data_IF_630260481158
#
_entry.id   IF_630260481158
#
_cell.length_a   1.000
_cell.length_b   1.000
_cell.length_c   1.000
_cell.angle_alpha   90.00
_cell.angle_beta   90.00
_cell.angle_gamma   90.00
#
_symmetry.space_group_name_H-M   'P 1'
#
loop_
_entity.id
_entity.type
_entity.pdbx_description
1 polymer ?
#
# COMPACT_ATOMS: atom_id res chain seq x y z
N UNK A 1 -17.17 37.61 -3.13
CA UNK A 1 -17.88 36.58 -3.04
C UNK A 1 -18.10 35.23 -3.80
N UNK A 2 -18.66 35.71 -5.46
CA UNK A 2 -18.18 34.52 -6.98
C UNK A 2 -16.95 33.47 -6.48
N UNK A 3 -15.61 34.12 -6.49
CA UNK A 3 -14.89 33.21 -6.12
C UNK A 3 -13.89 32.33 -4.89
N UNK A 4 -15.27 32.80 -4.09
CA UNK A 4 -14.92 32.30 -2.88
C UNK A 4 -15.52 31.01 -2.96
N UNK A 5 -16.80 31.17 -3.30
CA UNK A 5 -17.88 29.95 -3.83
C UNK A 5 -17.45 29.03 -4.81
N UNK A 6 -16.63 29.77 -5.88
CA UNK A 6 -15.85 28.72 -6.89
C UNK A 6 -14.49 27.94 -5.95
N UNK A 7 -14.04 28.43 -5.65
CA UNK A 7 -12.96 27.77 -4.52
C UNK A 7 -13.61 26.91 -3.68
N UNK A 8 -14.51 27.56 -2.77
CA UNK A 8 -15.03 26.07 -1.98
C UNK A 8 -15.56 24.57 -2.62
N UNK A 9 -16.39 25.15 -3.59
CA UNK A 9 -17.20 24.15 -4.40
C UNK A 9 -15.81 23.37 -5.11
N UNK A 10 -14.92 23.82 -5.60
CA UNK A 10 -13.60 23.03 -6.20
C UNK A 10 -12.92 22.36 -5.01
N UNK A 11 -13.07 22.72 -3.74
CA UNK A 11 -12.41 21.97 -2.78
C UNK A 11 -13.63 20.24 -2.69
N UNK A 12 -14.34 21.10 -2.34
CA UNK A 12 -15.01 19.57 -1.90
C UNK A 12 -15.71 18.81 -2.74
N UNK A 13 -15.73 19.24 -4.32
CA UNK A 13 -15.66 18.67 -5.40
C UNK A 13 -14.44 17.33 -5.43
N UNK A 14 -12.80 17.69 -5.14
CA UNK A 14 -12.39 17.43 -5.44
C UNK A 14 -11.84 16.38 -3.75
N UNK A 15 -12.40 16.68 -2.80
CA UNK A 15 -12.17 15.63 -1.53
C UNK A 15 -13.08 14.68 -1.94
N UNK A 16 -14.55 14.89 -2.64
CA UNK A 16 -15.58 14.08 -3.17
C UNK A 16 -14.90 12.93 -4.07
N UNK A 17 -14.41 12.99 -4.70
CA UNK A 17 -13.84 12.92 -5.64
C UNK A 17 -12.52 12.19 -5.56
N UNK A 18 -11.70 12.56 -5.35
CA UNK A 18 -10.70 11.23 -4.55
C UNK A 18 -11.02 10.55 -3.68
N UNK A 19 -11.89 10.62 -3.04
CA UNK A 19 -12.31 9.71 -1.30
C UNK A 19 -13.67 8.52 -2.38
N UNK A 20 -14.21 8.94 -2.75
CA UNK A 20 -15.44 8.75 -3.20
C UNK A 20 -16.11 8.60 -5.15
N UNK A 21 -15.79 9.45 -5.57
CA UNK A 21 -15.88 10.04 -7.04
C UNK A 21 -15.20 9.08 -7.95
N UNK A 22 -13.95 8.75 -7.45
CA UNK A 22 -12.97 7.75 -8.28
C UNK A 22 -13.21 6.74 -8.29
N UNK A 23 -13.35 6.05 -7.39
CA UNK A 23 -13.84 4.48 -6.80
C UNK A 23 -15.14 4.31 -7.69
N UNK A 24 -16.08 5.52 -7.72
CA UNK A 24 -17.49 5.16 -8.51
C UNK A 24 -16.92 5.26 -10.15
N UNK A 25 -16.13 6.48 -10.57
CA UNK A 25 -16.09 6.56 -11.73
C UNK A 25 -14.72 4.48 -12.50
N UNK A 26 -14.07 4.44 -11.48
CA UNK A 26 -13.55 3.52 -12.04
C UNK A 26 -14.29 1.99 -11.99
N UNK A 27 -15.13 2.09 -11.38
CA UNK A 27 -16.22 0.79 -11.27
C UNK A 27 -17.30 1.40 -12.67
N UNK A 28 -17.46 2.17 -12.78
CA UNK A 28 -18.20 2.68 -14.37
C UNK A 28 -17.06 2.38 -15.31
N UNK A 29 -15.83 2.61 -15.13
CA UNK A 29 -14.86 2.06 -16.50
C UNK A 29 -14.97 1.01 -16.82
N UNK A 30 -14.89 0.09 -15.51
CA UNK A 30 -14.74 -1.24 -15.30
C UNK A 30 -15.93 -2.31 -15.89
N UNK A 31 -17.00 -1.28 -15.79
CA UNK A 31 -18.35 -1.91 -15.85
C UNK A 31 -18.55 -2.14 -17.40
N UNK A 32 -17.83 -0.86 -18.16
CA UNK A 32 -18.22 -0.40 -19.26
C UNK A 32 -17.10 -2.10 -20.20
N UNK A 33 -16.02 -1.40 -19.78
CA UNK A 33 -15.06 -2.47 -20.38
C UNK A 33 -15.28 -4.02 -20.11
N UNK A 34 -15.87 -4.71 -19.22
CA UNK A 34 -16.26 -5.45 -19.54
C UNK A 34 -17.72 -5.78 -19.83
N UNK A 35 -18.21 -4.71 -20.18
CA UNK A 35 -19.81 -5.31 -21.26
C UNK A 35 -18.83 -5.08 -22.61
N UNK A 36 -18.43 -4.66 -22.75
CA UNK A 36 -17.56 -5.21 -24.31
C UNK A 36 -16.59 -5.63 -24.13
N UNK A 37 -15.82 -6.05 -23.62
CA UNK A 37 -14.95 -7.28 -23.78
C UNK A 37 -14.97 -8.14 -22.99
N UNK A 38 -16.23 -8.85 -22.32
CA UNK A 38 -16.19 -9.57 -21.44
C UNK A 38 -15.53 -9.55 -19.82
N UNK A 39 -15.47 -10.80 -19.21
CA UNK A 39 -14.64 -10.37 -17.85
C UNK A 39 -13.42 -11.25 -18.07
N UNK A 40 -12.39 -10.55 -17.35
CA UNK A 40 -11.04 -11.36 -17.32
C UNK A 40 -11.03 -12.51 -17.17
N UNK A 41 -10.25 -13.58 -18.12
CA UNK A 41 -10.32 -15.08 -18.11
C UNK A 41 -9.00 -15.42 -17.08
N UNK A 42 -9.23 -15.87 -16.11
CA UNK A 42 -8.36 -16.80 -15.75
C UNK A 42 -7.00 -17.59 -16.67
N UNK A 43 -5.75 -17.12 -16.36
CA UNK A 43 -5.31 -17.71 -17.43
C UNK A 43 -4.65 -19.56 -16.31
N UNK A 44 -4.62 -20.00 -17.41
CA UNK A 44 -4.28 -21.59 -16.94
C UNK A 44 -2.56 -21.38 -16.79
N UNK A 45 -2.18 -22.10 -15.65
CA UNK A 45 -0.94 -22.51 -15.42
C UNK A 45 -0.27 -23.71 -16.87
N UNK A 46 0.79 -23.41 -16.70
CA UNK A 46 1.59 -25.00 -17.65
C UNK A 46 1.67 -25.80 -16.69
N UNK A 47 2.24 -27.11 -17.33
CA UNK A 47 2.73 -28.25 -16.83
C UNK A 47 3.67 -27.85 -15.14
N UNK A 48 3.85 -28.82 -14.61
CA UNK A 48 4.74 -28.85 -13.41
C UNK A 48 6.48 -28.53 -14.16
N UNK A 49 6.61 -29.39 -15.18
CA UNK A 49 7.96 -28.99 -15.79
C UNK A 49 8.03 -27.99 -16.86
N UNK A 50 6.89 -27.24 -17.02
CA UNK A 50 7.08 -25.99 -17.35
C UNK A 50 7.13 -24.53 -16.62
N UNK A 51 6.62 -24.70 -15.21
CA UNK A 51 6.19 -23.67 -14.67
C UNK A 51 7.68 -23.16 -14.43
N UNK A 52 7.87 -21.69 -14.16
CA UNK A 52 8.78 -20.95 -14.16
C UNK A 52 9.86 -21.11 -12.33
N UNK A 53 11.12 -21.09 -12.67
CA UNK A 53 11.54 -20.93 -11.30
C UNK A 53 11.36 -19.61 -10.38
N UNK A 54 10.61 -19.63 -8.76
CA UNK A 54 10.40 -18.53 -8.36
C UNK A 54 10.82 -18.71 -7.03
N UNK A 55 11.59 -17.43 -6.58
CA UNK A 55 12.19 -17.41 -5.32
C UNK A 55 11.41 -16.82 -4.58
N UNK A 56 10.94 -16.80 -3.25
CA UNK A 56 10.59 -16.08 -2.19
C UNK A 56 11.86 -15.55 -1.22
N UNK A 57 11.82 -14.88 -1.40
CA UNK A 57 12.77 -13.56 -0.69
C UNK A 57 11.78 -12.95 0.21
N UNK A 58 12.84 -13.14 2.02
CA UNK A 58 12.14 -12.21 2.87
C UNK A 58 13.39 -11.97 3.69
N UNK A 59 13.10 -10.85 3.74
CA UNK A 59 13.86 -9.69 4.20
C UNK A 59 13.64 -9.35 5.62
N UNK A 60 14.33 -9.61 6.78
CA UNK A 60 14.41 -9.56 8.26
C UNK A 60 15.39 -8.74 8.72
N UNK A 61 15.14 -8.33 9.74
CA UNK A 61 16.10 -7.35 10.98
C UNK A 61 15.54 -7.55 12.65
N UNK A 62 16.50 -8.48 13.08
CA UNK A 62 15.63 -8.79 14.58
C UNK A 62 14.56 -9.33 14.58
N UNK A 63 14.10 -10.51 13.55
CA UNK A 63 13.06 -11.21 13.75
C UNK A 63 13.10 -12.68 14.28
N UNK A 64 13.76 -13.19 15.40
CA UNK A 64 14.06 -14.23 16.33
C UNK A 64 12.70 -14.96 16.70
N UNK A 65 11.98 -14.01 17.04
CA UNK A 65 10.48 -14.89 16.93
C UNK A 65 9.40 -15.23 16.47
N UNK A 66 9.52 -14.41 14.95
CA UNK A 66 9.17 -15.02 14.06
C UNK A 66 9.45 -15.91 12.93
N UNK A 67 11.05 -16.46 12.79
CA UNK A 67 11.29 -17.54 12.01
C UNK A 67 11.27 -18.72 11.88
N UNK A 68 10.55 -18.84 12.98
CA UNK A 68 9.89 -20.72 13.12
C UNK A 68 8.86 -20.59 12.46
N UNK A 69 7.77 -19.53 12.77
CA UNK A 69 6.34 -19.33 12.51
C UNK A 69 6.26 -19.01 10.65
N UNK A 70 7.10 -18.06 10.35
CA UNK A 70 7.35 -18.04 9.24
C UNK A 70 7.72 -19.09 7.91
N UNK A 71 8.96 -20.19 9.00
CA UNK A 71 9.30 -21.46 7.77
C UNK A 71 8.45 -22.12 7.79
N UNK A 72 7.54 -22.31 9.32
CA UNK A 72 6.16 -23.28 8.93
C UNK A 72 5.19 -22.77 7.90
N UNK A 73 5.07 -21.38 7.94
CA UNK A 73 4.40 -21.26 6.41
C UNK A 73 4.53 -21.41 5.22
N UNK A 74 6.00 -21.17 4.95
CA UNK A 74 6.76 -21.13 3.86
C UNK A 74 6.98 -22.62 3.75
N UNK A 75 7.12 -23.61 4.56
CA UNK A 75 6.67 -24.68 4.22
C UNK A 75 5.20 -25.47 3.52
N UNK A 76 4.41 -24.98 3.64
CA UNK A 76 3.21 -25.03 3.18
C UNK A 76 2.47 -24.44 2.32
N UNK A 77 3.70 -23.64 1.16
CA UNK A 77 3.02 -23.15 -0.01
C UNK A 77 3.25 -24.11 -0.70
N UNK A 78 2.66 -24.46 -1.96
CA UNK A 78 2.30 -25.26 -2.56
C UNK A 78 2.86 -24.67 -4.52
N UNK A 79 3.88 -25.02 -4.36
CA UNK A 79 4.96 -24.43 -5.63
C UNK A 79 6.32 -25.61 -5.75
N UNK A 80 6.39 -26.61 -7.06
CA UNK A 80 7.27 -27.34 -6.99
C UNK A 80 8.42 -26.98 -7.16
N UNK A 81 9.03 -25.91 -7.80
CA UNK A 81 9.92 -24.83 -8.18
C UNK A 81 10.41 -23.91 -7.27
N UNK A 82 9.80 -23.42 -6.03
CA UNK A 82 10.61 -22.60 -5.20
C UNK A 82 11.36 -22.70 -4.58
N UNK A 83 12.06 -21.82 -4.76
CA UNK A 83 13.42 -21.19 -3.45
C UNK A 83 13.11 -20.71 -2.16
N UNK A 84 13.69 -20.39 -1.32
CA UNK A 84 13.47 -19.47 -0.51
C UNK A 84 14.90 -18.91 0.18
N UNK A 85 14.75 -17.71 -0.15
CA UNK A 85 15.61 -16.96 0.27
C UNK A 85 15.75 -15.77 1.32
N UNK A 86 16.39 -15.99 2.70
CA UNK A 86 16.44 -14.94 3.35
C UNK A 86 17.44 -13.79 3.84
N UNK A 87 16.94 -12.39 3.49
CA UNK A 87 17.84 -11.59 3.38
C UNK A 87 17.99 -10.70 5.03
N UNK A 88 19.33 -10.86 5.25
CA UNK A 88 18.99 -10.16 6.84
C UNK A 88 20.11 -9.26 7.04
N UNK A 89 19.84 -8.10 7.44
CA UNK A 89 19.99 -6.72 7.85
C UNK A 89 20.67 -6.19 8.67
N UNK A 90 21.71 -6.82 9.23
CA UNK A 90 22.61 -6.30 10.98
C UNK A 90 21.46 -6.71 11.59
N UNK A 91 21.07 -8.26 11.47
CA UNK A 91 20.14 -8.87 12.88
C UNK A 91 21.23 -9.00 13.61
N UNK A 92 21.06 -8.32 14.95
CA UNK A 92 21.94 -8.69 16.27
C UNK A 92 21.52 -9.32 17.48
N UNK A 93 19.97 -9.87 17.07
CA UNK A 93 19.77 -10.79 17.64
C UNK A 93 19.75 -12.29 17.17
N UNK A 94 19.16 -13.62 17.98
CA UNK A 94 18.92 -14.81 17.61
C UNK A 94 18.65 -15.21 16.05
N UNK A 95 18.28 -14.16 14.93
CA UNK A 95 17.72 -14.46 14.10
C UNK A 95 18.38 -15.77 12.96
N UNK A 96 19.54 -15.27 12.91
CA UNK A 96 20.47 -15.85 12.19
C UNK A 96 20.84 -17.44 12.40
N UNK A 97 21.02 -17.22 13.75
CA UNK A 97 21.28 -18.50 14.76
C UNK A 97 19.80 -19.75 14.33
N UNK A 98 18.67 -19.13 14.19
CA UNK A 98 18.00 -19.94 14.05
C UNK A 98 17.35 -20.09 12.69
N UNK A 99 17.43 -19.35 11.20
CA UNK A 99 18.05 -19.35 10.73
C UNK A 99 18.76 -20.56 10.39
N UNK A 100 20.18 -20.82 10.73
CA UNK A 100 20.95 -21.90 10.46
C UNK A 100 20.68 -23.12 10.60
N UNK A 101 19.43 -23.30 11.39
CA UNK A 101 18.86 -24.74 11.67
C UNK A 101 17.86 -25.23 10.27
N UNK A 102 17.44 -24.19 9.43
CA UNK A 102 16.76 -24.70 8.20
C UNK A 102 17.99 -25.30 6.85
N UNK A 103 17.93 -26.43 6.57
CA UNK A 103 18.91 -26.37 5.70
C UNK A 103 18.19 -26.62 3.69
N UNK A 104 17.11 -26.02 3.97
CA UNK A 104 16.20 -26.14 2.85
C UNK A 104 16.32 -24.57 2.11
N UNK A 105 16.77 -23.52 3.22
CA UNK A 105 17.03 -22.09 2.78
C UNK A 105 18.36 -21.31 2.79
N UNK A 106 18.03 -20.66 1.84
CA UNK A 106 19.78 -19.54 1.26
C UNK A 106 19.44 -18.64 2.22
N UNK A 107 20.44 -18.27 3.27
CA UNK A 107 20.87 -16.68 3.72
C UNK A 107 21.40 -16.09 2.89
N UNK A 108 21.42 -14.74 2.78
CA UNK A 108 22.43 -13.72 2.34
C UNK A 108 21.89 -12.76 3.65
N UNK A 109 23.53 -13.08 4.57
CA UNK A 109 23.92 -12.09 5.26
C UNK A 109 24.21 -10.84 5.24
N UNK A 110 23.88 -9.77 5.29
CA UNK A 110 24.68 -8.81 5.56
C UNK A 110 24.91 -7.95 7.12
N UNK A 111 26.44 -7.67 7.91
CA UNK A 111 26.80 -7.62 9.16
C UNK A 111 26.51 -6.09 9.26
N UNK A 112 25.69 -4.84 8.74
CA UNK A 112 26.13 -4.12 8.88
C UNK A 112 24.13 -3.54 8.18
N UNK A 113 23.33 -2.94 9.37
CA UNK A 113 22.15 -2.46 8.88
C UNK A 113 22.13 -1.48 8.28
N UNK A 114 21.66 -1.72 6.72
CA UNK A 114 21.78 -0.79 5.84
C UNK A 114 20.25 -0.04 5.77
N UNK A 115 19.10 -1.05 5.87
CA UNK A 115 17.77 -1.03 5.54
C UNK A 115 16.81 -1.46 4.72
N UNK A 116 15.82 -1.74 4.50
CA UNK A 116 14.84 -2.48 3.41
C UNK A 116 15.49 -2.45 1.83
N UNK A 117 15.40 -1.42 1.66
CA UNK A 117 15.87 -0.93 0.56
C UNK A 117 17.86 -1.68 0.18
N UNK A 118 18.10 -1.45 0.91
CA UNK A 118 19.75 -1.71 0.42
C UNK A 118 19.72 -3.56 0.73
N UNK A 119 18.79 -4.24 2.26
CA UNK A 119 18.29 -5.36 1.42
C UNK A 119 17.87 -5.93 0.24
N UNK A 120 17.15 -5.85 0.01
CA UNK A 120 16.16 -5.57 -1.07
C UNK A 120 17.08 -5.86 -3.04
N UNK A 121 17.96 -4.43 -2.79
CA UNK A 121 18.84 -4.60 -3.54
C UNK A 121 20.20 -5.91 -3.44
N UNK A 122 20.45 -5.90 -2.05
CA UNK A 122 21.51 -6.79 -2.38
C UNK A 122 20.65 -8.31 -3.11
N UNK A 123 19.63 -8.64 -1.84
CA UNK A 123 19.13 -10.19 -2.39
C UNK A 123 18.91 -10.44 -3.67
N UNK A 124 18.18 -9.06 -4.29
CA UNK A 124 17.73 -9.23 -6.18
C UNK A 124 19.30 -9.56 -6.98
N UNK A 125 20.29 -8.37 -6.35
CA UNK A 125 21.87 -8.93 -6.98
C UNK A 125 21.93 -10.14 -7.29
N UNK A 126 21.47 -11.25 -6.36
CA UNK A 126 22.61 -12.24 -5.89
C UNK A 126 21.45 -13.45 -6.60
N UNK A 127 20.12 -13.03 -6.45
CA UNK A 127 18.95 -14.19 -6.76
C UNK A 127 18.95 -14.63 -8.44
N UNK A 128 18.77 -15.39 -9.18
CA UNK A 128 18.77 -16.26 -10.06
C UNK A 128 17.94 -16.18 -11.12
N UNK A 129 16.73 -16.77 -9.93
CA UNK A 129 15.21 -16.91 -10.63
C UNK A 129 14.40 -16.03 -11.61
N UNK A 130 13.88 -16.43 -12.46
CA UNK A 130 13.57 -15.35 -13.22
C UNK A 130 12.53 -14.87 -12.96
N UNK A 131 11.18 -15.21 -11.72
CA UNK A 131 10.28 -14.27 -10.73
C UNK A 131 10.99 -14.27 -9.18
N UNK A 132 11.06 -13.36 -8.92
CA UNK A 132 11.15 -13.01 -7.32
C UNK A 132 9.66 -12.54 -6.71
N UNK A 133 9.33 -13.17 -5.58
CA UNK A 133 8.23 -12.94 -4.68
C UNK A 133 8.91 -12.22 -3.19
N UNK A 134 8.61 -11.52 -2.85
CA UNK A 134 9.02 -10.67 -1.80
C UNK A 134 7.90 -10.69 -1.37
N UNK A 135 8.29 -11.02 0.12
CA UNK A 135 7.79 -10.70 1.24
C UNK A 135 7.94 -10.61 2.78
N UNK A 136 7.35 -9.82 3.79
CA UNK A 136 7.75 -9.28 4.83
C UNK A 136 8.02 -10.70 5.98
N UNK A 137 8.86 -10.71 6.69
CA UNK A 137 9.23 -11.84 7.65
C UNK A 137 7.83 -12.10 8.85
N UNK A 138 7.19 -10.82 8.82
CA UNK A 138 5.97 -11.07 10.13
C UNK A 138 4.84 -11.15 9.12
N UNK A 139 4.69 -11.74 8.21
CA UNK A 139 3.31 -11.86 7.35
C UNK A 139 3.19 -13.27 6.45
N UNK A 140 2.00 -14.04 7.19
CA UNK A 140 2.08 -15.50 6.11
C UNK A 140 1.11 -15.24 5.13
N UNK A 141 1.58 -15.88 4.44
CA UNK A 141 0.99 -16.25 2.97
C UNK A 141 0.25 -17.45 2.85
N UNK A 142 -0.91 -17.37 1.68
CA UNK A 142 -1.85 -18.74 1.77
C UNK A 142 -0.76 -19.57 0.97
N UNK A 143 -1.61 -20.89 1.06
CA UNK A 143 -0.33 -22.31 0.25
C UNK A 143 -0.56 -21.74 -1.43
N UNK A 144 -1.68 -21.43 -1.95
CA UNK A 144 -1.50 -21.25 -3.11
C UNK A 144 -1.20 -19.79 -3.78
N UNK A 145 -0.75 -18.94 -3.14
CA UNK A 145 0.07 -17.50 -3.01
C UNK A 145 0.36 -17.21 -4.35
N UNK A 146 1.69 -18.59 -4.55
CA UNK A 146 2.89 -18.53 -5.43
C UNK A 146 2.26 -18.99 -6.73
N UNK A 147 1.35 -19.94 -6.63
CA UNK A 147 0.97 -20.32 -7.96
C UNK A 147 0.04 -19.12 -8.48
N UNK A 148 -0.95 -18.37 -7.97
CA UNK A 148 -1.51 -17.31 -8.19
C UNK A 148 -1.18 -16.37 -8.85
N UNK A 149 -0.12 -15.84 -8.42
CA UNK A 149 0.66 -15.39 -8.82
C UNK A 149 1.69 -15.57 -10.01
N UNK A 150 1.99 -16.65 -10.62
CA UNK A 150 2.79 -17.51 -11.39
C UNK A 150 1.89 -17.10 -12.64
N UNK A 151 0.35 -17.50 -12.66
CA UNK A 151 -0.77 -17.14 -12.74
C UNK A 151 -0.75 -15.98 -14.05
N UNK A 152 -0.57 -14.80 -12.97
CA UNK A 152 -0.50 -13.71 -13.54
C UNK A 152 0.51 -13.04 -14.38
N UNK A 153 1.65 -13.60 -14.17
CA UNK A 153 2.53 -13.68 -15.12
C UNK A 153 2.69 -14.65 -16.25
N UNK A 154 1.49 -15.11 -16.53
CA UNK A 154 1.07 -15.70 -18.04
C UNK A 154 0.83 -14.21 -19.18
N UNK A 155 0.84 -12.95 -18.83
CA UNK A 155 0.49 -11.84 -19.67
C UNK A 155 2.00 -11.54 -19.73
N UNK A 156 2.64 -11.44 -20.57
CA UNK A 156 4.00 -10.82 -20.80
C UNK A 156 4.24 -9.22 -20.40
N UNK A 157 3.10 -8.69 -20.29
CA UNK A 157 2.89 -7.11 -20.07
C UNK A 157 2.95 -7.20 -18.96
N UNK A 158 3.04 -8.26 -17.91
CA UNK A 158 2.78 -7.92 -16.45
C UNK A 158 4.15 -7.83 -15.91
N UNK A 159 5.41 -7.14 -15.79
CA UNK A 159 6.33 -6.72 -15.12
C UNK A 159 6.35 -7.20 -13.07
N UNK A 160 4.61 -6.95 -12.87
CA UNK A 160 4.87 -7.12 -11.21
C UNK A 160 3.56 -7.00 -10.89
N UNK A 161 3.39 -8.03 -9.53
CA UNK A 161 2.22 -8.77 -9.59
C UNK A 161 1.81 -8.36 -8.20
N UNK A 162 0.98 -8.05 -7.67
CA UNK A 162 0.80 -7.16 -6.28
C UNK A 162 -0.69 -8.02 -5.80
N UNK A 163 -0.05 -8.93 -4.42
CA UNK A 163 -1.05 -9.23 -3.83
C UNK A 163 -2.30 -8.67 -2.59
N UNK A 164 -2.71 -9.22 -2.25
CA UNK A 164 -3.91 -8.05 -1.11
C UNK A 164 -3.25 -9.07 -0.06
N UNK A 165 -3.01 -7.74 0.82
CA UNK A 165 -2.57 -7.66 1.83
C UNK A 165 -4.25 -7.84 2.85
N UNK A 166 -3.97 -8.77 3.94
CA UNK A 166 -5.12 -9.18 4.86
C UNK A 166 -4.49 -8.59 6.30
N UNK A 167 -5.65 -7.92 7.10
CA UNK A 167 -5.35 -7.92 8.35
C UNK A 167 -5.74 -8.67 9.27
N UNK A 168 -5.13 -9.56 10.07
CA UNK A 168 -5.81 -10.49 11.08
C UNK A 168 -5.94 -9.41 12.54
N UNK A 169 -6.80 -9.47 13.62
CA UNK A 169 -7.13 -9.53 14.99
C UNK A 169 -6.30 -10.56 15.20
N UNK A 170 -5.36 -9.94 16.69
CA UNK A 170 -4.98 -10.64 17.64
C UNK A 170 -6.09 -11.47 18.91
N UNK A 171 -6.79 -10.74 19.01
CA UNK A 171 -7.97 -10.52 20.03
C UNK A 171 -9.22 -9.73 19.28
N UNK A 172 -9.90 -10.70 19.19
CA UNK A 172 -11.94 -10.38 19.02
C UNK A 172 -11.76 -9.64 19.84
N UNK A 173 -11.83 -7.97 19.46
CA UNK A 173 -12.18 -6.67 19.91
C UNK A 173 -11.54 -5.25 19.80
N UNK A 174 -10.23 -5.92 18.60
CA UNK A 174 -9.40 -4.68 18.49
C UNK A 174 -10.03 -3.88 17.11
N UNK A 175 -10.44 -2.48 17.83
CA UNK A 175 -11.32 -1.74 16.89
C UNK A 175 -10.21 -1.49 15.91
N UNK A 176 -8.75 -1.08 16.23
CA UNK A 176 -7.70 -0.75 15.05
C UNK A 176 -7.75 -1.71 13.92
N UNK A 177 -7.29 -2.75 14.41
CA UNK A 177 -7.33 -4.07 13.26
C UNK A 177 -8.90 -3.96 12.36
N UNK A 178 -9.45 -4.02 12.48
CA UNK A 178 -11.48 -3.84 11.84
C UNK A 178 -10.95 -2.99 11.10
N UNK A 179 -10.30 -1.54 11.38
CA UNK A 179 -10.82 -0.30 10.70
C UNK A 179 -9.85 -0.39 9.65
N UNK A 180 -8.92 -1.02 9.92
CA UNK A 180 -7.74 -0.78 9.25
C UNK A 180 -7.94 -1.37 8.00
N UNK A 181 -8.56 -2.97 8.31
CA UNK A 181 -9.21 -4.33 7.41
C UNK A 181 -10.61 -3.19 6.38
N UNK A 182 -11.35 -2.34 7.24
CA UNK A 182 -12.04 -1.91 6.05
C UNK A 182 -11.55 -0.90 5.03
N UNK A 183 -10.77 -0.56 5.62
CA UNK A 183 -9.74 0.61 4.47
C UNK A 183 -8.82 -0.10 3.90
N UNK A 184 -8.16 -1.26 4.04
CA UNK A 184 -7.52 -2.00 2.98
C UNK A 184 -8.75 -3.09 2.34
N UNK A 185 -9.79 -3.30 2.24
CA UNK A 185 -10.90 -3.72 1.58
C UNK A 185 -11.22 -2.82 0.45
N UNK A 186 -11.51 -1.95 0.66
CA UNK A 186 -11.75 -0.57 -0.07
C UNK A 186 -10.39 -0.43 -0.91
N UNK A 187 -9.22 -0.32 -0.48
CA UNK A 187 -7.84 0.05 -1.65
C UNK A 187 -8.08 -1.40 -2.21
N UNK A 188 -8.02 -2.61 -1.53
CA UNK A 188 -8.09 -3.62 -2.57
C UNK A 188 -8.73 -3.45 -3.77
N UNK A 189 -10.11 -2.96 -3.02
CA UNK A 189 -10.78 -3.20 -4.23
C UNK A 189 -10.88 -2.03 -5.68
N UNK A 190 -9.81 -0.77 -5.38
CA UNK A 190 -10.13 0.24 -6.13
C UNK A 190 -8.32 -0.58 -6.84
N UNK A 191 -7.31 -1.15 -6.33
CA UNK A 191 -6.26 -1.96 -6.64
C UNK A 191 -6.57 -3.03 -7.88
N UNK A 192 -8.02 -3.58 -7.68
CA UNK A 192 -8.29 -4.79 -8.47
C UNK A 192 -9.06 -4.21 -9.94
N UNK A 193 -9.78 -3.12 -9.28
CA UNK A 193 -10.35 -2.32 -10.01
C UNK A 193 -9.19 -1.72 -11.14
N UNK A 194 -8.18 -1.42 -10.54
CA UNK A 194 -6.80 -0.66 -10.98
C UNK A 194 -6.60 -1.33 -12.38
N UNK A 195 -6.13 -2.42 -11.96
CA UNK A 195 -5.55 -3.69 -12.42
C UNK A 195 -5.99 -4.34 -14.00
N UNK A 196 -7.87 -3.75 -13.69
CA UNK A 196 -8.95 -4.76 -14.49
C UNK A 196 -9.10 -3.56 -15.58
N UNK A 197 -9.23 -2.27 -15.07
CA UNK A 197 -8.49 -1.32 -16.00
C UNK A 197 -7.43 -1.54 -17.11
N UNK A 198 -6.41 -1.16 -16.39
CA UNK A 198 -5.08 -1.01 -16.93
C UNK A 198 -4.21 -2.14 -16.30
N UNK A 199 -3.60 -1.07 -14.84
CA UNK A 199 -2.78 -1.21 -14.53
C UNK A 199 -2.88 -1.06 -12.50
N UNK A 200 -2.70 -1.89 -11.51
CA UNK A 200 -2.67 -1.27 -10.25
C UNK A 200 -1.89 -0.27 -9.93
N UNK A 201 -2.58 0.73 -9.02
CA UNK A 201 -1.36 1.58 -9.16
C UNK A 201 -0.30 1.34 -7.53
N UNK A 202 0.38 0.36 -7.83
CA UNK A 202 1.42 0.30 -6.67
C UNK A 202 1.29 -0.87 -6.22
N UNK A 203 2.76 -1.73 -5.89
CA UNK A 203 2.62 -3.10 -4.85
C UNK A 203 2.38 -2.82 -3.67
N UNK A 204 2.40 -3.24 -2.60
CA UNK A 204 2.49 -3.32 -1.38
C UNK A 204 3.78 -4.41 -0.88
N UNK A 205 4.75 -4.02 0.03
CA UNK A 205 5.39 -4.94 0.61
C UNK A 205 5.35 -6.24 1.35
N UNK A 206 4.02 -6.43 1.64
CA UNK A 206 3.95 -7.63 2.01
C UNK A 206 3.82 -8.84 1.42
N UNK A 207 3.54 -8.68 -0.09
CA UNK A 207 3.24 -9.69 -1.28
C UNK A 207 3.47 -8.95 -2.19
N UNK A 208 4.67 -8.62 -3.10
CA UNK A 208 5.04 -8.66 -4.11
C UNK A 208 5.74 -9.54 -5.02
N UNK A 209 5.74 -9.49 -6.75
CA UNK A 209 6.24 -10.39 -7.01
C UNK A 209 7.00 -9.26 -8.59
N UNK A 210 7.97 -9.87 -9.04
CA UNK A 210 8.37 -8.97 -9.94
C UNK A 210 9.23 -9.87 -11.15
N UNK A 211 9.47 -9.47 -12.40
CA UNK A 211 10.49 -10.07 -13.21
C UNK A 211 11.67 -9.57 -12.82
N UNK A 212 12.39 -10.37 -12.49
CA UNK A 212 13.79 -10.11 -11.80
C UNK A 212 14.81 -9.20 -13.03
N UNK A 213 14.22 -9.87 -14.29
CA UNK A 213 15.02 -9.24 -15.01
C UNK A 213 14.81 -7.20 -15.78
N UNK A 214 13.42 -7.01 -14.90
CA UNK A 214 13.19 -5.62 -15.25
C UNK A 214 13.51 -4.74 -13.71
N UNK A 215 14.29 -5.53 -13.18
CA UNK A 215 14.24 -4.72 -11.59
C UNK A 215 15.97 -3.82 -11.92
N UNK A 216 15.53 -2.49 -11.74
CA UNK A 216 16.86 -1.76 -11.30
C UNK A 216 16.94 -1.12 -9.54
N UNK A 217 17.89 -1.59 -9.24
CA UNK A 217 18.44 -0.95 -8.01
C UNK A 217 17.78 0.78 -7.23
N UNK A 218 17.09 0.48 -6.80
CA UNK A 218 16.15 1.57 -5.88
C UNK A 218 17.57 2.43 -5.09
N UNK A 219 17.17 3.31 -4.79
CA UNK A 219 18.19 4.41 -4.02
C UNK A 219 17.40 3.98 -2.33
N UNK A 220 18.92 4.15 -1.63
CA UNK A 220 18.64 3.26 -0.09
C UNK A 220 17.96 4.42 0.50
N UNK A 221 17.63 5.20 0.08
CA UNK A 221 16.99 6.51 0.89
C UNK A 221 15.14 5.96 0.21
N UNK A 222 14.64 5.32 -0.51
CA UNK A 222 13.25 5.33 -0.73
C UNK A 222 12.80 4.80 0.42
N UNK A 223 11.42 5.80 0.39
CA UNK A 223 10.77 5.42 1.82
C UNK A 223 9.40 4.59 1.74
N UNK A 224 8.72 4.34 0.23
CA UNK A 224 8.22 3.17 0.08
C UNK A 224 8.92 2.54 -1.46
N UNK A 225 9.44 1.66 -0.92
CA UNK A 225 10.59 0.63 -1.92
C UNK A 225 9.37 -0.21 -3.16
N UNK A 226 8.82 -0.84 -2.27
CA UNK A 226 7.51 -1.88 -3.14
C UNK A 226 6.93 -0.79 -4.19
N UNK A 227 6.43 0.16 -3.68
CA UNK A 227 5.45 1.47 -4.58
C UNK A 227 6.06 2.03 -5.78
N UNK A 228 7.48 2.27 -5.53
CA UNK A 228 8.29 2.87 -6.42
C UNK A 228 8.87 2.15 -7.36
N UNK A 229 9.60 0.98 -6.95
CA UNK A 229 9.71 -0.42 -7.51
C UNK A 229 8.87 -0.78 -9.05
N UNK A 230 7.36 -1.08 -8.46
CA UNK A 230 6.67 -1.24 -8.93
C UNK A 230 6.15 -0.97 -10.48
N UNK A 231 5.82 0.81 -9.58
CA UNK A 231 5.38 1.60 -10.64
C UNK A 231 6.68 1.96 -11.45
N UNK A 232 8.00 2.30 -11.31
CA UNK A 232 9.27 2.44 -12.38
C UNK A 232 8.60 1.26 -13.55
N UNK A 233 8.59 0.43 -13.20
CA UNK A 233 8.29 -1.03 -14.28
C UNK A 233 7.05 -0.02 -15.07
N UNK A 234 5.71 0.08 -14.43
CA UNK A 234 4.30 0.63 -15.36
C UNK A 234 5.21 2.17 -16.25
N UNK A 235 6.13 2.69 -15.69
CA UNK A 235 6.43 3.88 -16.54
C UNK A 235 7.18 3.51 -17.81
N UNK A 236 7.88 2.53 -17.37
CA UNK A 236 8.35 1.75 -18.89
C UNK A 236 7.76 1.54 -19.78
N UNK A 237 6.33 0.81 -19.18
CA UNK A 237 4.96 0.41 -20.14
C UNK A 237 4.24 -0.83 -20.22
N UNK A 238 5.50 -1.67 -18.96
CA UNK A 238 4.35 -2.48 -18.38
C UNK A 238 3.44 -2.42 -17.60
N UNK A 239 2.71 -3.29 -17.05
CA UNK A 239 1.73 -3.80 -15.82
C UNK A 239 2.18 -4.33 -14.67
N UNK A 240 1.17 -3.84 -13.57
CA UNK A 240 1.18 -4.38 -12.48
C UNK A 240 -0.30 -5.13 -12.16
N UNK A 241 -0.12 -6.52 -11.85
CA UNK A 241 -1.06 -7.03 -12.02
C UNK A 241 -1.17 -6.83 -10.99
N UNK A 242 -3.18 -7.21 -10.24
CA UNK A 242 -3.55 -7.83 -8.63
C UNK A 242 -4.31 -8.79 -8.66
N UNK A 243 -3.94 -9.48 -7.94
CA UNK A 243 -4.73 -10.57 -7.29
C UNK A 243 -5.28 -10.82 -5.79
N UNK A 244 -6.45 -11.06 -5.66
CA UNK A 244 -6.39 -11.37 -4.23
C UNK A 244 -6.57 -12.95 -3.80
N UNK A 245 -6.21 -13.62 -4.69
CA UNK A 245 -6.17 -15.41 -4.76
C UNK A 245 -5.05 -15.32 -3.82
N UNK A 246 -3.77 -14.93 -4.04
CA UNK A 246 -2.63 -14.44 -3.28
C UNK A 246 -2.59 -13.34 -2.10
N UNK A 247 -2.61 -13.90 -1.42
CA UNK A 247 -2.48 -12.71 -0.45
C UNK A 247 -1.51 -12.91 1.21
N UNK A 248 -1.63 -11.72 1.89
CA UNK A 248 -0.38 -12.05 2.58
C UNK A 248 -1.36 -11.51 4.24
N UNK A 249 -1.28 -12.44 5.51
CA UNK A 249 -1.81 -12.14 6.51
C UNK A 249 -0.91 -11.37 7.45
N UNK A 250 -0.73 -10.14 7.89
CA UNK A 250 -0.43 -9.78 9.16
C UNK A 250 -0.97 -9.13 9.74
N UNK A 251 -0.43 -9.12 11.32
CA UNK A 251 -1.12 -8.05 12.68
C UNK A 251 -1.68 -6.59 12.43
N UNK A 252 -2.41 -6.41 12.35
CA UNK A 252 -2.41 -4.79 12.51
C UNK A 252 -1.42 -4.17 13.69
N UNK A 253 -1.32 -3.21 13.26
CA UNK A 253 -0.67 -1.91 14.28
C UNK A 253 -0.72 -2.19 16.24
N UNK A 254 0.01 -2.24 17.03
CA UNK A 254 -0.13 -2.87 18.34
C UNK A 254 -0.91 -1.59 19.10
N UNK A 255 -0.54 -0.07 18.38
CA UNK A 255 -1.61 0.81 18.98
C UNK A 255 -1.28 1.86 17.76
N UNK A 256 -2.73 3.11 18.19
CA UNK A 256 -2.87 4.21 17.42
C UNK A 256 -1.00 5.06 17.25
N UNK A 257 -0.02 5.18 18.14
CA UNK A 257 1.12 5.68 17.97
C UNK A 257 2.13 5.18 16.62
N UNK A 258 2.08 3.62 16.92
CA UNK A 258 2.67 3.05 15.87
C UNK A 258 2.06 2.92 14.39
N UNK A 259 0.40 2.87 14.49
CA UNK A 259 0.28 3.10 13.52
C UNK A 259 0.07 4.85 12.90
N UNK A 260 0.40 5.58 13.91
CA UNK A 260 0.55 6.74 13.34
C UNK A 260 1.93 7.38 12.62
N UNK A 261 3.61 6.66 13.21
CA UNK A 261 4.52 6.53 12.72
C UNK A 261 4.63 5.72 11.23
N UNK A 262 3.76 4.43 11.03
CA UNK A 262 3.65 4.24 9.74
C UNK A 262 3.07 4.88 8.73
N UNK A 263 1.82 5.86 9.25
CA UNK A 263 1.06 6.64 7.80
C UNK A 263 2.28 7.43 8.06
N UNK A 264 2.65 8.35 8.42
CA UNK A 264 3.21 9.69 8.30
C UNK A 264 4.53 8.87 7.27
N UNK A 265 5.19 7.90 7.70
CA UNK A 265 6.03 7.34 6.53
C UNK A 265 5.70 7.02 5.30
N UNK A 266 4.46 6.34 4.72
CA UNK A 266 3.95 6.22 3.69
C UNK A 266 3.36 7.57 3.06
N UNK A 267 3.22 8.54 4.19
CA UNK A 267 3.06 9.77 3.51
C UNK A 267 3.48 10.90 3.05
N UNK A 268 5.06 10.33 3.64
CA UNK A 268 6.58 11.05 3.16
C UNK A 268 6.98 10.18 2.51
N UNK A 269 6.55 9.25 2.26
CA UNK A 269 7.08 7.86 0.85
C UNK A 269 6.52 8.49 0.06
N UNK A 270 5.27 8.32 -0.09
CA UNK A 270 3.88 9.01 -0.95
C UNK A 270 4.32 10.29 -2.08
N UNK A 271 5.25 11.27 -1.45
CA UNK A 271 5.59 12.75 -1.58
C UNK A 271 6.54 12.11 -2.50
N UNK A 272 7.64 11.36 -2.01
CA UNK A 272 8.67 11.05 -2.44
C UNK A 272 9.09 10.84 -3.50
N UNK A 273 8.13 9.70 -3.75
CA UNK A 273 7.50 9.02 -4.68
C UNK A 273 7.00 9.63 -6.00
N UNK A 274 5.97 10.48 -5.92
CA UNK A 274 5.47 11.20 -6.57
C UNK A 274 6.33 12.31 -7.29
N UNK A 275 7.38 12.70 -6.50
CA UNK A 275 8.65 13.34 -7.46
C UNK A 275 8.81 12.21 -8.20
N UNK A 276 9.45 11.77 -7.57
CA UNK A 276 10.56 10.58 -8.68
C UNK A 276 10.26 9.72 -9.99
N UNK A 277 8.28 9.92 -9.89
CA UNK A 277 7.59 9.00 -10.58
C UNK A 277 6.93 10.35 -11.21
N UNK A 278 6.98 11.85 -11.06
CA UNK A 278 6.26 12.39 -12.48
C UNK A 278 6.32 12.71 -13.71
N UNK A 279 7.31 11.75 -14.63
CA UNK A 279 6.99 11.27 -15.54
C UNK A 279 5.26 10.66 -15.83
N UNK A 280 5.39 9.53 -15.04
CA UNK A 280 4.05 9.09 -14.91
C UNK A 280 2.84 10.28 -14.83
N UNK A 281 2.90 11.86 -14.36
CA UNK A 281 1.90 13.05 -14.05
C UNK A 281 1.68 13.30 -15.87
N UNK A 282 2.33 12.93 -17.13
CA UNK A 282 2.29 13.33 -18.02
C UNK A 282 0.88 12.81 -18.86
N UNK A 283 -0.20 12.52 -19.13
CA UNK A 283 -1.35 12.56 -20.18
C UNK A 283 -0.84 11.98 -21.19
N UNK A 284 0.12 12.61 -22.28
CA UNK A 284 0.29 12.41 -23.47
C UNK A 284 1.16 11.29 -23.59
N UNK A 285 2.11 11.23 -22.66
CA UNK A 285 2.45 9.59 -22.38
C UNK A 285 2.32 8.73 -22.71
N UNK A 286 1.30 8.41 -20.78
CA UNK A 286 0.45 7.31 -21.08
C UNK A 286 -0.76 7.57 -20.40
N UNK A 287 -1.86 7.82 -21.20
CA UNK A 287 -3.34 8.78 -20.42
C UNK A 287 -3.60 8.24 -19.36
N UNK A 288 -4.11 6.94 -19.50
CA UNK A 288 -4.56 5.64 -18.79
C UNK A 288 -3.88 5.37 -17.02
N UNK A 289 -2.73 5.52 -17.69
CA UNK A 289 -1.69 5.52 -16.51
C UNK A 289 -1.57 6.73 -15.45
N UNK A 290 -1.85 8.17 -16.21
CA UNK A 290 -1.69 9.18 -15.59
C UNK A 290 -2.90 9.34 -15.17
N UNK A 291 -4.29 9.06 -15.65
CA UNK A 291 -5.28 9.17 -15.05
C UNK A 291 -5.57 8.43 -13.40
N UNK A 292 -5.01 7.15 -13.39
CA UNK A 292 -5.01 6.20 -12.39
C UNK A 292 -4.02 6.57 -11.35
N UNK A 293 -2.82 7.17 -11.81
CA UNK A 293 -1.92 7.42 -10.64
C UNK A 293 -2.13 8.86 -10.08
N UNK A 294 -3.06 9.73 -11.03
CA UNK A 294 -3.13 11.09 -10.61
C UNK A 294 -4.44 10.77 -9.49
N UNK A 295 -5.38 10.35 -9.98
CA UNK A 295 -6.51 9.98 -9.44
C UNK A 295 -6.43 9.26 -7.81
N UNK A 296 -5.74 8.08 -7.84
CA UNK A 296 -5.38 7.11 -6.80
C UNK A 296 -4.30 7.48 -5.65
N UNK A 297 -3.25 8.33 -6.15
CA UNK A 297 -2.52 8.21 -5.43
C UNK A 297 -2.03 9.98 -5.03
N UNK A 298 -1.83 10.92 -6.28
CA UNK A 298 -1.39 12.08 -6.12
C UNK A 298 -2.49 12.63 -5.39
N UNK A 299 -3.59 13.28 -5.84
CA UNK A 299 -4.16 13.87 -5.19
C UNK A 299 -4.78 13.59 -3.94
N UNK A 300 -4.64 12.09 -3.38
CA UNK A 300 -4.67 11.57 -1.73
C UNK A 300 -3.56 12.11 -0.68
N UNK A 301 -2.52 11.84 -1.43
CA UNK A 301 -1.17 12.19 -0.60
C UNK A 301 -0.95 13.91 -0.62
N UNK A 302 -1.49 14.37 -1.75
CA UNK A 302 -1.14 16.01 -2.18
C UNK A 302 -2.44 17.04 -1.47
N UNK A 303 -3.02 17.38 -2.47
CA UNK A 303 -3.86 18.35 -2.59
C UNK A 303 -4.65 18.35 -1.77
N UNK A 304 -5.88 17.06 -2.15
CA UNK A 304 -7.02 16.80 -1.50
C UNK A 304 -6.77 17.04 0.50
N UNK A 305 -5.73 16.49 0.78
CA UNK A 305 -5.72 16.76 2.38
C UNK A 305 -5.87 18.95 2.67
N UNK A 306 -4.91 19.32 1.88
CA UNK A 306 -5.04 20.61 1.99
C UNK A 306 -6.43 21.78 1.51
N UNK A 307 -7.30 21.04 0.43
CA UNK A 307 -8.15 20.96 0.47
C UNK A 307 -9.59 21.03 1.23
N UNK A 308 -8.99 19.73 2.07
CA UNK A 308 -10.30 19.53 3.11
C UNK A 308 -9.84 20.42 4.00
N UNK A 309 -8.29 20.90 4.46
CA UNK A 309 -8.10 21.85 5.45
C UNK A 309 -9.01 23.09 4.83
N UNK A 310 -8.85 23.79 3.80
CA UNK A 310 -9.59 24.73 2.91
C UNK A 310 -10.68 24.98 3.44
N UNK A 311 -11.53 24.07 3.00
CA UNK A 311 -13.20 23.34 3.42
C UNK A 311 -13.83 24.23 4.81
N UNK A 312 -12.52 24.61 5.99
CA UNK A 312 -13.21 24.70 7.12
C UNK A 312 -13.23 26.40 7.14
N UNK A 313 -12.35 27.31 7.15
CA UNK A 313 -12.32 28.48 6.72
C UNK A 313 -13.27 29.32 5.50
N UNK A 314 -13.12 28.26 4.67
CA UNK A 314 -13.84 28.97 3.79
C UNK A 314 -15.73 28.58 3.83
N UNK A 315 -16.09 28.10 4.72
CA UNK A 315 -17.34 27.55 4.57
C UNK A 315 -17.42 28.46 5.73
N UNK A 316 -17.11 28.83 6.74
CA UNK A 316 -17.28 29.54 7.57
C UNK A 316 -17.65 31.07 7.13
N UNK A 317 -16.46 31.19 6.23
CA UNK A 317 -16.54 33.36 6.04
C UNK A 317 -17.66 33.13 5.04
N UNK A 318 -17.98 32.06 3.89
CA UNK A 318 -19.49 31.72 3.60
C UNK A 318 -20.41 31.90 4.47
N UNK A 319 -20.99 31.46 5.37
CA UNK A 319 -22.11 31.28 6.33
C UNK A 319 -21.81 32.81 7.01
N UNK A 320 -21.07 33.15 7.73
CA UNK A 320 -20.38 34.91 8.21
C UNK A 320 -21.24 35.98 7.14
N UNK A 321 -20.71 35.34 5.85
CA UNK A 321 -21.00 36.58 4.44
C UNK A 321 -22.23 36.28 4.02
N UNK A 322 -23.41 35.53 5.15
CA UNK A 322 -24.65 35.10 4.28
C UNK A 322 -24.92 34.48 2.71
N UNK A 323 -24.02 33.55 2.44
CA UNK A 323 -23.36 33.59 1.06
C UNK A 323 -25.12 32.60 0.34
N UNK A 324 -25.94 32.44 1.11
CA UNK A 324 -26.71 31.49 0.91
C UNK A 324 -27.39 29.66 1.87
N UNK A 325 -28.32 29.70 1.96
CA UNK A 325 -28.53 28.24 2.75
C UNK A 325 -27.67 27.20 2.68
N UNK A 326 -27.30 26.94 1.33
CA UNK A 326 -27.03 25.76 1.12
C UNK A 326 -25.46 25.69 2.07
N UNK A 327 -24.69 27.14 2.34
CA UNK A 327 -23.29 27.17 3.29
C UNK A 327 -23.72 26.45 4.34
N UNK A 328 -24.34 26.93 5.14
CA UNK A 328 -25.21 26.73 6.42
C UNK A 328 -25.55 25.72 6.82
N UNK A 329 -25.91 24.57 6.13
CA UNK A 329 -26.25 23.36 5.82
C UNK A 329 -25.33 22.32 5.90
N UNK A 330 -24.30 22.46 4.83
CA UNK A 330 -22.71 22.01 5.01
C UNK A 330 -22.23 22.43 6.06
N UNK A 331 -22.14 23.88 6.90
CA UNK A 331 -21.75 24.06 8.12
C UNK A 331 -22.26 23.21 9.04
N UNK A 332 -23.32 22.92 9.56
CA UNK A 332 -23.94 22.05 10.18
C UNK A 332 -23.33 20.66 10.24
N UNK A 333 -23.15 19.59 8.89
CA UNK A 333 -22.97 18.67 8.64
C UNK A 333 -21.29 18.79 8.77
N UNK A 334 -20.60 19.66 8.54
CA UNK A 334 -18.81 19.36 9.17
C UNK A 334 -18.90 19.74 10.68
N UNK A 335 -19.52 20.39 10.94
CA UNK A 335 -19.57 20.54 12.69
C UNK A 335 -20.09 18.42 13.28
N UNK A 336 -21.19 18.24 12.69
CA UNK A 336 -21.37 17.25 13.61
C UNK A 336 -20.55 15.95 12.70
N UNK A 337 -19.82 16.03 11.70
CA UNK A 337 -18.60 15.30 11.27
C UNK A 337 -17.41 15.24 12.51
N UNK A 338 -16.80 16.40 12.52
CA UNK A 338 -15.81 16.73 13.44
C UNK A 338 -16.04 16.50 14.89
N UNK A 339 -17.42 16.67 15.30
CA UNK A 339 -17.82 15.85 16.70
C UNK A 339 -17.69 14.82 17.00
N UNK A 340 -18.18 13.96 15.58
CA UNK A 340 -18.06 12.69 15.90
C UNK A 340 -17.14 11.97 15.36
N UNK A 341 -16.32 12.68 14.58
CA UNK A 341 -14.16 12.12 14.61
C UNK A 341 -14.09 12.53 15.95
N UNK A 342 -14.04 13.24 16.77
CA UNK A 342 -13.84 13.53 18.42
C UNK A 342 -14.25 12.70 19.11
N UNK A 343 -15.58 12.49 19.37
CA UNK A 343 -15.98 11.25 19.98
C UNK A 343 -15.46 10.11 19.47
N UNK A 344 -15.20 9.40 18.16
CA UNK A 344 -14.72 8.22 17.74
C UNK A 344 -12.84 8.44 18.27
N UNK A 345 -12.48 9.46 18.41
CA UNK A 345 -11.32 9.88 19.07
C UNK A 345 -11.01 9.52 20.37
N UNK A 346 -11.96 9.86 21.59
CA UNK A 346 -12.35 9.63 22.75
C UNK A 346 -12.34 8.38 23.14
N UNK A 347 -13.58 7.37 22.52
CA UNK A 347 -13.63 6.28 22.28
C UNK A 347 -12.42 4.90 22.10
N UNK A 348 -11.90 5.60 21.07
CA UNK A 348 -10.35 4.66 20.79
C UNK A 348 -9.37 4.71 21.72
N UNK A 349 -9.05 5.90 22.45
CA UNK A 349 -7.96 6.46 23.81
C UNK A 349 -8.69 5.47 24.74
N UNK A 350 -10.06 4.93 24.88
CA UNK A 350 -10.89 4.08 26.28
C UNK A 350 -10.69 2.68 25.68
N UNK A 351 -10.03 2.42 24.83
CA UNK A 351 -10.63 0.92 24.30
C UNK A 351 -11.71 0.76 23.87
N UNK A 352 -12.69 1.55 23.56
CA UNK A 352 -14.35 0.78 23.12
C UNK A 352 -14.36 1.53 21.81
N UNK A 353 -15.31 0.54 21.23
CA UNK A 353 -15.53 0.40 20.07
C UNK A 353 -16.59 1.15 19.56
N UNK A 354 -16.97 1.95 18.76
CA UNK A 354 -17.88 2.12 17.93
C UNK A 354 -17.91 2.59 16.14
N UNK A 355 -17.96 1.49 15.42
CA UNK A 355 -17.66 1.69 13.86
C UNK A 355 -18.20 2.79 12.95
N UNK A 356 -19.13 3.42 13.68
CA UNK A 356 -19.56 4.36 12.90
C UNK A 356 -18.86 6.06 13.11
N UNK A 357 -18.28 5.97 14.76
CA UNK A 357 -18.07 7.37 15.16
C UNK A 357 -16.33 6.90 14.80
N UNK A 358 -15.70 5.84 14.51
CA UNK A 358 -14.39 5.67 13.98
C UNK A 358 -14.16 5.70 12.69
N UNK A 359 -15.17 5.48 11.72
CA UNK A 359 -14.54 6.22 10.33
C UNK A 359 -14.32 7.41 10.82
N UNK A 360 -15.33 8.47 10.96
CA UNK A 360 -14.97 10.11 10.57
C UNK A 360 -13.56 10.14 11.48
N UNK A 361 -13.35 9.52 12.83
CA UNK A 361 -11.95 9.77 13.20
C UNK A 361 -10.61 9.72 12.34
N UNK A 362 -10.79 7.88 11.95
CA UNK A 362 -9.59 7.81 11.09
C UNK A 362 -9.43 8.38 9.53
N UNK A 363 -10.74 8.68 9.00
CA UNK A 363 -10.41 9.62 7.63
C UNK A 363 -9.78 10.88 8.41
N UNK A 364 -10.26 11.33 9.44
CA UNK A 364 -9.65 12.88 9.90
C UNK A 364 -7.89 12.44 10.19
N UNK A 365 -7.54 11.32 10.97
CA UNK A 365 -5.90 10.77 11.24
C UNK A 365 -5.72 10.23 10.00
N UNK A 366 -6.12 10.03 8.96
CA UNK A 366 -5.40 9.79 8.04
C UNK A 366 -4.74 11.03 6.75
N UNK A 367 -5.58 11.88 6.76
CA UNK A 367 -5.24 13.28 6.49
C UNK A 367 -4.12 14.06 7.16
N UNK A 368 -4.60 14.17 8.61
CA UNK A 368 -3.90 14.85 9.15
C UNK A 368 -2.01 14.42 9.41
N UNK A 369 -1.96 12.78 9.14
CA UNK A 369 -0.64 12.46 9.31
C UNK A 369 -0.01 12.51 7.95
N UNK A 370 -0.62 12.91 6.25
CA UNK A 370 -0.27 13.50 5.97
C UNK A 370 0.95 14.91 5.74
N UNK A 371 -0.01 15.77 6.53
CA UNK A 371 0.67 16.76 6.93
C UNK A 371 2.00 16.74 8.20
N UNK A 372 2.05 15.54 8.82
CA UNK A 372 2.93 14.44 9.53
C UNK A 372 4.27 14.12 8.84
N UNK A 373 3.68 13.65 7.79
CA UNK A 373 4.65 12.96 6.78
C UNK A 373 5.19 14.66 5.62
N UNK A 374 4.53 15.15 5.44
CA UNK A 374 5.29 16.42 4.86
C UNK A 374 6.77 17.31 5.32
N UNK A 375 5.87 17.32 7.00
CA UNK A 375 7.40 17.77 7.52
C UNK A 375 8.57 16.94 8.03
N UNK A 376 8.30 15.77 8.19
CA UNK A 376 9.03 14.07 8.10
C UNK A 376 10.20 14.29 6.88
N UNK A 377 9.34 14.70 5.94
CA UNK A 377 10.13 14.64 4.38
C UNK A 377 11.27 15.57 4.18
N UNK A 378 10.81 17.22 5.27
CA UNK A 378 12.20 17.76 4.90
C UNK A 378 12.94 17.75 6.11
N UNK A 379 13.15 16.79 6.93
CA UNK A 379 13.58 17.11 7.99
C UNK A 379 14.63 15.57 8.04
N UNK A 380 14.07 14.56 7.35
CA UNK A 380 15.21 13.65 7.37
C UNK A 380 15.12 13.22 5.72
N UNK A 381 16.33 13.27 5.52
CA UNK A 381 17.08 13.23 3.81
C UNK A 381 17.64 12.14 3.64
N UNK A 382 18.14 11.65 4.89
CA UNK A 382 19.54 10.61 4.56
C UNK A 382 19.33 9.55 5.03
N UNK A 383 18.17 8.99 5.33
CA UNK A 383 18.03 7.48 5.48
C UNK A 383 16.68 6.55 5.36
N UNK A 384 16.81 5.76 4.56
CA UNK A 384 15.77 4.64 4.47
C UNK A 384 15.76 3.45 5.62
N UNK A 385 16.49 3.71 6.21
CA UNK A 385 16.29 2.78 7.86
C UNK A 385 15.61 3.26 8.62
N UNK A 386 14.41 2.35 8.66
CA UNK A 386 13.47 3.23 9.95
C UNK A 386 13.51 1.91 11.15
N UNK A 387 12.60 2.84 12.32
CA UNK A 387 12.33 1.85 13.20
C UNK A 387 11.17 0.70 12.89
N UNK A 388 11.61 -0.34 13.17
CA UNK A 388 10.67 -1.51 13.50
C UNK A 388 9.07 -0.93 14.35
N UNK A 389 8.50 -1.03 13.57
CA UNK A 389 6.90 -0.85 14.13
C UNK A 389 6.23 -1.95 15.19
N UNK A 390 6.39 -1.86 16.48
CA UNK A 390 5.48 -3.10 16.72
C UNK A 390 4.46 -3.25 16.33
N UNK A 391 4.05 -4.35 16.33
CA UNK A 391 2.78 -5.45 16.03
C UNK A 391 1.80 -5.65 17.43
N UNK A 392 0.63 -5.59 17.03
CA UNK A 392 -0.31 -6.20 18.25
C UNK A 392 0.00 -7.90 17.93
#
# INVERSE_FOLDING_TARGET
>A
MLTLKVLFWICLILVFYTYLGYGMLLWLLVSIKRLVYGKPKKQELPTDDELPEVTLMICAYNEQDIVESKMENTHQIDYPKLKVVWVTDGSNDLTNDYLAKYHDVEVIYSPERRGKTAALNHGLALVKSELVVMTDANTMLNPESIQEIVRCFMDPKVACVAGEKRVAARHEGQAAAESEGLYWKYESTLKRWDGELYSAMGAAGELCAIRRSLYEPMPENALLDDFVMSLRMVDKGYKIAYTSEAYAMEYGSANLEEESKRKRRIAAGGLQSIWWLRNMLNPLHQPVVAFQFISHRVLRWSITPIALLLLIPLNVLLVFLKAGAVYNWIWVLQILFYIAAFLGYLLERKGKKNKFLYIPYYFLFMNLNVFKGMAYLKSHKSSGAWEKAKRG
#
